data_IF_011593406304
#
_entry.id   IF_011593406304
#
_cell.length_a   1.000
_cell.length_b   1.000
_cell.length_c   1.000
_cell.angle_alpha   90.00
_cell.angle_beta   90.00
_cell.angle_gamma   90.00
#
_symmetry.space_group_name_H-M   'P 1'
#
loop_
_entity.id
_entity.type
_entity.pdbx_description
1 polymer ?
#
# COMPACT_ATOMS: atom_id res chain seq x y z
N UNK A 1 -27.27 -15.13 -60.39
CA UNK A 1 -26.05 -14.70 -60.00
C UNK A 1 -26.37 -14.26 -58.46
N UNK A 2 -25.81 -14.82 -57.57
CA UNK A 2 -26.05 -14.46 -55.88
C UNK A 2 -25.34 -13.33 -55.62
N UNK A 3 -25.59 -12.35 -55.13
CA UNK A 3 -24.42 -11.05 -54.69
C UNK A 3 -24.68 -11.49 -53.42
N UNK A 4 -23.40 -11.89 -52.70
CA UNK A 4 -22.46 -11.99 -51.49
C UNK A 4 -22.17 -10.41 -50.90
N UNK A 5 -23.17 -10.47 -49.13
CA UNK A 5 -22.81 -8.87 -49.07
C UNK A 5 -22.33 -9.31 -48.19
N UNK A 6 -20.92 -8.75 -48.18
CA UNK A 6 -19.36 -8.87 -47.10
C UNK A 6 -20.01 -7.86 -45.63
N UNK A 7 -20.54 -8.30 -44.69
CA UNK A 7 -20.57 -7.34 -43.20
C UNK A 7 -19.38 -6.49 -43.45
N UNK A 8 -18.50 -5.58 -43.01
CA UNK A 8 -17.42 -4.92 -42.71
C UNK A 8 -17.59 -4.60 -40.76
N UNK A 9 -17.57 -5.68 -39.93
CA UNK A 9 -17.32 -5.45 -38.70
C UNK A 9 -16.05 -4.72 -38.32
N UNK A 10 -16.37 -3.03 -38.16
CA UNK A 10 -15.49 -2.16 -37.74
C UNK A 10 -15.57 -2.75 -36.27
N UNK A 11 -14.42 -3.28 -35.41
CA UNK A 11 -14.43 -3.35 -33.88
C UNK A 11 -13.57 -1.99 -33.77
N UNK A 12 -14.44 -1.19 -33.19
CA UNK A 12 -13.81 0.14 -32.43
C UNK A 12 -13.12 -0.19 -31.00
N UNK A 13 -11.95 -0.59 -31.10
CA UNK A 13 -10.91 -0.38 -30.40
C UNK A 13 -11.73 0.59 -29.24
N UNK A 14 -12.10 0.89 -28.02
CA UNK A 14 -12.14 1.76 -27.08
C UNK A 14 -10.62 2.44 -26.97
N UNK A 15 -10.11 4.00 -26.73
CA UNK A 15 -9.37 4.11 -26.30
C UNK A 15 -8.87 3.74 -24.89
N UNK A 16 -7.94 3.18 -24.36
CA UNK A 16 -7.27 3.12 -23.50
C UNK A 16 -7.41 4.19 -22.55
N UNK A 17 -8.14 3.77 -21.57
CA UNK A 17 -8.82 5.27 -20.43
C UNK A 17 -7.30 5.54 -19.77
N UNK A 18 -6.92 6.65 -19.50
CA UNK A 18 -5.95 6.60 -18.26
C UNK A 18 -6.01 5.93 -17.46
N UNK A 19 -5.05 5.27 -16.82
CA UNK A 19 -5.10 4.44 -15.41
C UNK A 19 -5.52 5.93 -14.61
N UNK A 20 -6.67 5.53 -13.72
CA UNK A 20 -7.39 6.12 -13.03
C UNK A 20 -6.38 6.55 -11.79
N UNK A 21 -6.44 7.81 -11.17
CA UNK A 21 -5.14 8.23 -9.84
C UNK A 21 -5.48 7.46 -8.90
N UNK A 22 -4.94 6.99 -8.32
CA UNK A 22 -4.97 6.37 -6.90
C UNK A 22 -5.48 7.69 -6.33
N UNK A 23 -6.74 7.22 -5.25
CA UNK A 23 -6.96 7.90 -3.97
C UNK A 23 -7.05 6.48 -3.15
N UNK A 24 -5.87 6.28 -2.27
CA UNK A 24 -6.12 5.47 -1.36
C UNK A 24 -6.49 5.37 0.04
N UNK A 25 -6.50 4.45 0.75
CA UNK A 25 -6.92 4.31 2.59
C UNK A 25 -6.55 2.79 2.80
N UNK A 26 -5.51 3.09 3.24
CA UNK A 26 -4.96 1.28 4.26
C UNK A 26 -6.30 1.55 5.17
N UNK A 27 -6.48 0.35 5.54
CA UNK A 27 -7.65 0.57 6.30
C UNK A 27 -7.69 -1.61 7.23
N UNK A 28 -5.88 -1.81 7.06
CA UNK A 28 -5.86 -3.25 8.20
C UNK A 28 -6.33 -2.79 9.73
N UNK A 29 -6.87 -1.59 10.53
CA UNK A 29 -7.33 -2.05 11.59
C UNK A 29 -8.54 -2.39 11.47
N UNK A 30 -9.76 -1.92 10.31
CA UNK A 30 -10.99 -2.03 10.33
C UNK A 30 -11.99 -3.04 10.97
N UNK A 31 -11.21 -4.42 10.80
CA UNK A 31 -11.76 -5.75 11.40
C UNK A 31 -11.28 -5.69 12.96
N UNK A 32 -10.31 -5.02 13.32
CA UNK A 32 -10.33 -5.03 14.62
C UNK A 32 -10.70 -3.92 15.34
N UNK A 33 -11.01 -3.01 14.51
CA UNK A 33 -12.48 -1.67 15.22
C UNK A 33 -13.72 -2.59 15.32
N UNK A 34 -14.38 -2.99 14.02
CA UNK A 34 -15.12 -3.33 14.15
C UNK A 34 -15.61 -4.57 15.51
N UNK A 35 -14.84 -5.55 15.36
CA UNK A 35 -14.66 -6.63 16.73
C UNK A 35 -14.52 -6.03 18.28
N UNK A 36 -13.99 -4.84 18.20
CA UNK A 36 -13.43 -4.27 19.60
C UNK A 36 -14.83 -3.29 19.61
N UNK A 37 -15.67 -3.21 18.71
CA UNK A 37 -16.66 -2.76 18.57
C UNK A 37 -17.33 -1.02 18.06
N UNK A 38 -16.34 -0.35 17.64
CA UNK A 38 -16.20 0.74 17.25
C UNK A 38 -17.30 1.28 16.04
N UNK A 39 -17.81 2.14 15.99
CA UNK A 39 -18.54 3.19 15.21
C UNK A 39 -18.30 4.88 14.28
N UNK A 40 -18.36 4.23 12.98
CA UNK A 40 -17.90 5.05 12.41
C UNK A 40 -19.44 5.46 11.73
N UNK A 41 -19.36 6.87 12.23
CA UNK A 41 -20.49 8.04 11.86
C UNK A 41 -20.11 8.74 10.30
N UNK A 42 -20.89 9.11 9.71
CA UNK A 42 -20.98 9.56 8.15
C UNK A 42 -20.86 11.81 8.60
N UNK A 43 -20.47 12.20 7.85
CA UNK A 43 -20.78 13.64 8.46
C UNK A 43 -22.38 14.26 8.75
N UNK A 44 -23.12 13.46 8.68
CA UNK A 44 -24.52 14.04 9.20
C UNK A 44 -24.64 13.32 10.48
N UNK A 45 -23.84 12.18 11.18
CA UNK A 45 -23.77 11.81 12.41
C UNK A 45 -24.35 10.45 12.63
N UNK A 46 -24.77 9.62 11.16
CA UNK A 46 -25.59 8.38 11.30
C UNK A 46 -24.18 7.37 11.12
N UNK A 47 -24.49 6.24 11.85
CA UNK A 47 -23.39 5.06 12.08
C UNK A 47 -23.97 4.24 10.08
N UNK A 48 -22.53 4.00 9.38
CA UNK A 48 -22.38 4.16 8.42
C UNK A 48 -20.65 2.92 8.25
N UNK A 49 -21.22 2.25 7.03
CA UNK A 49 -20.15 1.10 6.96
C UNK A 49 -18.82 2.03 6.39
N UNK A 50 -17.53 1.97 7.15
CA UNK A 50 -16.06 2.90 7.03
C UNK A 50 -15.68 2.68 5.65
N UNK A 51 -16.04 1.63 4.73
CA UNK A 51 -15.26 1.87 3.26
C UNK A 51 -16.89 2.24 2.60
N UNK A 52 -17.95 2.78 2.63
CA UNK A 52 -19.15 3.71 2.22
C UNK A 52 -18.70 5.11 2.25
N UNK A 53 -18.44 5.18 3.49
CA UNK A 53 -17.65 6.72 3.94
C UNK A 53 -16.66 7.02 3.51
N UNK A 54 -15.14 6.24 3.51
CA UNK A 54 -14.15 6.45 2.53
C UNK A 54 -14.56 6.41 0.88
N UNK A 55 -15.14 5.59 0.13
CA UNK A 55 -15.78 5.69 -0.94
C UNK A 55 -16.88 7.27 -1.14
N UNK A 56 -18.04 7.65 -0.36
CA UNK A 56 -18.33 8.79 -0.45
C UNK A 56 -17.66 10.24 0.04
N UNK A 57 -16.50 9.80 -0.02
CA UNK A 57 -14.66 11.37 0.41
C UNK A 57 -13.88 11.15 -0.87
N UNK A 58 -14.22 10.05 -1.86
CA UNK A 58 -14.23 9.99 -3.34
C UNK A 58 -12.64 8.81 -3.17
N UNK A 59 -12.13 7.90 -2.50
CA UNK A 59 -11.53 7.14 -2.01
C UNK A 59 -12.04 5.83 -3.02
N UNK A 60 -10.52 5.64 -3.95
CA UNK A 60 -11.10 4.13 -4.88
C UNK A 60 -10.17 2.86 -4.64
N UNK A 61 -9.57 2.93 -3.98
CA UNK A 61 -8.22 2.10 -3.30
C UNK A 61 -8.46 1.55 -1.89
N UNK A 62 -8.54 0.54 -1.43
CA UNK A 62 -7.76 -0.19 -0.12
C UNK A 62 -6.76 -0.63 -0.55
N UNK A 63 -6.03 -0.56 0.28
CA UNK A 63 -4.66 -1.44 1.20
C UNK A 63 -4.73 -2.25 2.19
N UNK A 64 -4.41 -3.43 1.79
CA UNK A 64 -4.52 -4.25 3.38
C UNK A 64 -2.93 -5.00 3.64
N UNK A 65 -2.92 -4.63 4.58
CA UNK A 65 -1.83 -5.46 5.03
C UNK A 65 -1.90 -6.95 5.63
N UNK A 66 -1.35 -7.37 5.01
CA UNK A 66 -1.30 -9.21 6.22
C UNK A 66 0.00 -9.55 6.18
N UNK A 67 -0.46 -10.04 7.75
CA UNK A 67 0.91 -10.68 8.46
C UNK A 67 0.84 -12.61 8.75
N UNK A 68 1.58 -13.40 8.73
CA UNK A 68 2.07 -14.75 8.30
C UNK A 68 0.77 -15.32 9.26
N UNK A 69 1.38 -15.25 11.03
CA UNK A 69 0.18 -15.84 11.86
C UNK A 69 0.34 -14.35 12.65
N UNK A 70 -0.61 -13.84 13.23
CA UNK A 70 -1.25 -12.53 13.76
C UNK A 70 -1.94 -13.60 15.11
N UNK A 71 -1.30 -13.16 16.42
CA UNK A 71 -2.16 -13.86 17.14
C UNK A 71 -4.04 -13.86 17.10
N UNK A 72 -4.71 -14.48 17.92
CA UNK A 72 -5.75 -14.40 17.94
C UNK A 72 -6.40 -13.04 18.96
N UNK A 73 -6.05 -12.29 19.62
CA UNK A 73 -5.81 -11.32 20.78
C UNK A 73 -6.91 -10.64 19.72
N UNK A 74 -8.38 -10.30 20.36
CA UNK A 74 -9.19 -9.31 19.79
C UNK A 74 -8.93 -7.85 20.00
N UNK A 75 -7.54 -7.40 20.63
CA UNK A 75 -7.00 -6.24 20.69
C UNK A 75 -5.71 -6.25 20.02
N UNK A 76 -5.23 -6.85 19.38
CA UNK A 76 -3.54 -6.62 18.85
C UNK A 76 -3.12 -8.05 17.74
N UNK A 77 -4.33 -9.02 17.34
CA UNK A 77 -4.44 -10.24 16.84
C UNK A 77 -5.25 -9.97 15.24
N UNK A 78 -4.73 -9.50 14.56
CA UNK A 78 -5.94 -9.11 13.38
C UNK A 78 -4.46 -9.52 11.98
N UNK A 79 -4.94 -9.21 10.53
CA UNK A 79 -4.50 -9.09 9.77
C UNK A 79 -4.30 -10.19 8.90
N UNK A 80 -4.71 -11.32 9.54
CA UNK A 80 -4.75 -12.79 8.81
C UNK A 80 -5.16 -12.66 7.48
N UNK A 81 -4.24 -14.38 6.59
CA UNK A 81 -5.53 -14.39 5.29
C UNK A 81 -6.89 -14.27 5.14
N UNK A 82 -7.34 -14.84 6.20
CA UNK A 82 -8.96 -14.84 5.70
C UNK A 82 -9.42 -13.28 6.24
N UNK A 83 -9.24 -12.81 6.74
CA UNK A 83 -9.25 -11.32 7.14
C UNK A 83 -9.01 -10.67 5.74
N UNK A 84 -7.79 -10.73 5.07
CA UNK A 84 -7.22 -9.90 3.99
C UNK A 84 -8.27 -10.02 2.99
N UNK A 85 -8.25 -11.23 2.60
CA UNK A 85 -9.35 -12.24 1.99
C UNK A 85 -10.92 -11.11 1.80
N UNK A 86 -11.45 -11.83 3.23
CA UNK A 86 -12.94 -10.64 3.23
C UNK A 86 -13.26 -9.61 3.23
N UNK A 87 -11.62 -8.94 3.94
CA UNK A 87 -11.73 -7.23 3.49
C UNK A 87 -11.79 -6.72 1.48
N UNK A 88 -10.84 -7.46 1.12
CA UNK A 88 -10.60 -7.68 -0.30
C UNK A 88 -11.83 -7.64 -1.23
N UNK A 89 -12.72 -8.71 -0.67
CA UNK A 89 -13.88 -8.76 -1.24
C UNK A 89 -14.87 -8.08 -0.81
N UNK A 90 -15.27 -7.49 0.54
CA UNK A 90 -15.77 -6.37 0.35
C UNK A 90 -15.52 -5.01 -0.20
N UNK A 91 -14.33 -4.43 -0.12
CA UNK A 91 -13.82 -3.38 -1.11
C UNK A 91 -14.32 -3.75 -2.67
N UNK A 92 -14.28 -4.82 -3.08
CA UNK A 92 -14.49 -5.14 -4.78
C UNK A 92 -15.66 -5.34 -5.22
N UNK A 93 -16.75 -5.60 -3.68
CA UNK A 93 -17.87 -5.80 -4.29
C UNK A 93 -18.48 -4.07 -4.21
N UNK A 94 -17.29 -3.06 -3.34
CA UNK A 94 -18.11 -1.55 -3.67
C UNK A 94 -17.67 -1.34 -4.89
N UNK A 95 -16.52 -1.87 -5.87
CA UNK A 95 -16.46 -1.39 -6.74
C UNK A 95 -14.69 -0.83 -6.39
N UNK A 96 -14.04 -0.74 -5.40
CA UNK A 96 -12.34 -0.21 -4.86
C UNK A 96 -11.58 -1.09 -5.49
N UNK A 97 -10.33 -0.94 -6.01
CA UNK A 97 -9.49 -1.83 -6.10
C UNK A 97 -8.49 -1.76 -5.07
N UNK A 98 -7.97 -2.84 -5.49
CA UNK A 98 -7.23 -3.77 -3.90
C UNK A 98 -5.74 -3.45 -4.26
N UNK A 99 -4.81 -2.90 -2.76
CA UNK A 99 -3.16 -3.41 -2.52
C UNK A 99 -3.22 -4.28 -1.69
N UNK A 100 -2.18 -5.57 -2.00
CA UNK A 100 -2.00 -6.22 -0.79
C UNK A 100 -0.61 -5.96 -0.12
N UNK A 101 -0.45 -5.70 1.28
CA UNK A 101 1.20 -5.37 1.19
C UNK A 101 1.61 -6.59 2.34
N UNK A 102 2.05 -7.44 2.10
CA UNK A 102 2.64 -8.54 2.83
C UNK A 102 3.76 -7.84 3.87
N UNK A 103 3.95 -8.03 5.02
CA UNK A 103 4.55 -7.64 6.06
C UNK A 103 5.95 -8.80 6.35
N UNK A 104 5.84 -10.18 5.67
CA UNK A 104 6.56 -11.28 5.76
C UNK A 104 6.76 -11.33 7.90
N UNK A 105 5.82 -10.92 8.41
CA UNK A 105 5.96 -10.82 10.02
C UNK A 105 4.57 -11.42 10.57
N UNK A 106 5.11 -11.79 12.21
CA UNK A 106 3.81 -12.26 12.82
C UNK A 106 2.91 -10.93 13.18
N UNK A 107 3.72 -9.92 13.20
CA UNK A 107 3.23 -8.33 13.67
C UNK A 107 3.73 -7.42 12.54
N UNK A 108 3.67 -6.08 13.09
CA UNK A 108 4.42 -4.89 12.38
C UNK A 108 5.55 -4.98 12.05
N UNK A 109 5.97 -4.86 10.67
CA UNK A 109 7.37 -4.83 9.55
C UNK A 109 7.50 -3.57 9.68
N UNK A 110 8.62 -2.68 9.72
CA UNK A 110 8.93 -1.94 9.83
C UNK A 110 10.03 -1.46 9.87
N UNK A 111 11.14 0.10 9.44
CA UNK A 111 12.35 -0.07 9.63
C UNK A 111 13.29 -0.43 10.60
N UNK A 112 12.93 -0.30 12.06
CA UNK A 112 13.35 -0.27 13.06
C UNK A 112 13.14 -1.96 13.52
N UNK A 113 12.05 -2.71 12.81
CA UNK A 113 11.66 -4.21 12.98
C UNK A 113 11.05 -4.61 11.81
N UNK A 114 12.26 -5.99 11.38
CA UNK A 114 11.76 -7.07 10.46
C UNK A 114 11.78 -8.39 10.89
N UNK A 115 11.07 -8.73 12.12
CA UNK A 115 10.97 -9.65 12.67
C UNK A 115 10.53 -10.90 11.85
N UNK A 116 11.42 -12.00 11.96
CA UNK A 116 10.65 -13.03 10.88
C UNK A 116 9.59 -13.52 11.75
N UNK A 117 8.59 -14.38 10.94
CA UNK A 117 7.65 -15.02 11.72
C UNK A 117 8.03 -16.07 12.68
N UNK A 118 7.54 -16.49 13.86
CA UNK A 118 7.88 -18.00 15.02
C UNK A 118 8.14 -18.59 14.01
N UNK A 119 7.28 -18.92 13.05
CA UNK A 119 7.44 -20.36 12.29
C UNK A 119 8.34 -20.57 11.43
N UNK A 120 9.35 -19.61 11.40
CA UNK A 120 10.15 -19.86 10.49
C UNK A 120 11.55 -19.54 11.03
N UNK A 121 11.49 -19.91 12.64
CA UNK A 121 12.76 -19.45 13.35
C UNK A 121 13.20 -20.56 13.12
N UNK A 122 14.78 -20.95 12.75
CA UNK A 122 15.67 -21.66 12.73
C UNK A 122 15.52 -22.69 11.33
N UNK A 123 14.83 -22.06 10.33
CA UNK A 123 14.82 -22.69 8.93
C UNK A 123 16.16 -22.29 8.18
N UNK A 124 16.50 -23.10 7.90
CA UNK A 124 17.92 -22.51 7.05
C UNK A 124 17.05 -21.75 5.17
N UNK A 125 18.22 -21.21 4.84
CA UNK A 125 17.30 -20.32 3.96
C UNK A 125 16.98 -21.16 2.55
N UNK A 126 17.28 -22.09 2.14
CA UNK A 126 16.94 -22.99 1.46
C UNK A 126 15.01 -23.05 1.69
N UNK A 127 15.04 -23.14 2.56
CA UNK A 127 13.67 -23.18 3.52
C UNK A 127 12.65 -22.03 3.56
N UNK A 128 13.87 -20.70 3.72
CA UNK A 128 13.06 -19.80 3.98
C UNK A 128 12.65 -19.47 2.52
N UNK A 129 12.83 -19.44 1.38
CA UNK A 129 13.10 -18.90 0.23
C UNK A 129 12.01 -19.85 -0.03
N UNK A 130 11.48 -21.08 0.24
CA UNK A 130 10.02 -21.60 0.25
C UNK A 130 8.89 -20.87 0.95
N UNK A 131 9.30 -20.09 2.16
CA UNK A 131 7.88 -20.24 2.71
C UNK A 131 7.55 -18.56 2.28
N UNK A 132 8.75 -17.71 1.93
CA UNK A 132 8.20 -16.24 1.54
C UNK A 132 6.88 -17.04 0.22
N UNK A 133 7.68 -17.93 -0.45
CA UNK A 133 6.93 -18.41 -2.04
C UNK A 133 5.34 -18.89 -1.52
N UNK A 134 5.71 -19.88 -0.89
CA UNK A 134 4.08 -20.46 -0.05
C UNK A 134 3.58 -19.76 0.77
N UNK A 135 4.24 -19.04 1.47
CA UNK A 135 3.07 -17.68 1.79
C UNK A 135 2.07 -16.50 1.00
N UNK A 136 2.73 -16.03 0.04
CA UNK A 136 2.79 -15.51 -0.75
C UNK A 136 1.76 -16.11 -1.57
N UNK A 137 2.01 -16.99 -2.57
CA UNK A 137 1.08 -17.85 -3.03
C UNK A 137 -0.13 -18.37 -2.54
N UNK A 138 -0.42 -18.88 -1.39
CA UNK A 138 -1.58 -19.64 -0.53
C UNK A 138 -2.44 -17.89 -0.20
N UNK A 139 -2.47 -17.05 -0.09
CA UNK A 139 -2.99 -15.73 0.38
C UNK A 139 -3.34 -14.99 -1.18
N UNK A 140 -2.31 -15.41 -2.68
CA UNK A 140 -2.62 -14.77 -3.46
C UNK A 140 -3.54 -15.69 -4.54
N UNK A 141 -3.55 -17.11 -3.87
CA UNK A 141 -4.53 -18.21 -4.79
C UNK A 141 -6.13 -18.17 -3.58
N UNK A 142 -5.90 -17.60 -2.48
CA UNK A 142 -7.01 -17.70 -1.53
C UNK A 142 -8.40 -16.50 -1.68
N UNK A 143 -7.61 -15.13 -2.39
CA UNK A 143 -7.45 -14.27 -2.77
C UNK A 143 -8.59 -14.56 -4.90
N UNK A 144 -7.33 -14.49 -5.15
CA UNK A 144 -7.87 -15.52 -6.71
C UNK A 144 -9.05 -16.71 -6.24
N UNK A 145 -9.52 -17.68 -5.77
CA UNK A 145 -11.02 -18.29 -5.47
C UNK A 145 -11.71 -17.30 -5.04
N UNK A 146 -11.61 -16.67 -4.13
CA UNK A 146 -12.58 -15.51 -3.77
C UNK A 146 -13.39 -14.36 -4.90
N UNK A 147 -12.50 -14.68 -6.41
CA UNK A 147 -12.65 -13.89 -7.35
C UNK A 147 -11.69 -12.53 -7.20
N UNK A 148 -11.09 -12.33 -6.75
CA UNK A 148 -10.15 -10.94 -6.00
C UNK A 148 -9.36 -11.29 -6.93
N UNK A 149 -8.44 -10.11 -7.52
CA UNK A 149 -7.49 -9.97 -8.16
C UNK A 149 -6.95 -8.84 -7.43
N UNK A 150 -6.11 -8.37 -6.78
CA UNK A 150 -5.16 -7.36 -6.43
C UNK A 150 -4.55 -7.00 -7.54
N UNK A 151 -4.52 -5.23 -8.13
CA UNK A 151 -4.02 -4.48 -8.66
C UNK A 151 -2.27 -4.41 -8.74
N UNK A 152 -1.85 -4.01 -7.14
CA UNK A 152 -0.56 -4.09 -6.32
C UNK A 152 -0.55 -5.01 -5.28
N UNK A 153 0.89 -5.49 -5.50
CA UNK A 153 1.12 -6.24 -4.62
C UNK A 153 2.74 -5.81 -3.56
N UNK A 154 2.15 -5.85 -2.55
CA UNK A 154 3.84 -4.75 -1.68
C UNK A 154 4.62 -6.45 -1.15
N UNK A 155 5.87 -6.93 -1.81
CA UNK A 155 6.89 -7.87 -1.30
C UNK A 155 7.70 -7.18 0.05
N UNK A 156 7.05 -6.75 1.04
CA UNK A 156 7.75 -6.46 2.54
C UNK A 156 6.71 -5.06 2.85
N UNK A 157 6.87 -4.44 3.27
CA UNK A 157 6.94 -3.04 4.63
C UNK A 157 7.91 -2.35 4.55
N UNK A 158 8.11 -1.16 4.42
CA UNK A 158 8.57 -0.26 4.64
C UNK A 158 10.83 -0.80 4.64
N UNK A 159 10.97 -1.95 3.09
CA UNK A 159 11.89 -2.50 3.51
C UNK A 159 13.52 -1.85 3.24
N UNK A 160 13.50 -0.63 3.93
CA UNK A 160 14.63 0.40 4.02
C UNK A 160 15.84 -0.17 4.12
N UNK A 161 16.06 -1.05 5.33
CA UNK A 161 16.93 -1.95 6.39
C UNK A 161 16.90 -3.54 5.86
N UNK A 162 15.71 -3.90 5.10
CA UNK A 162 15.69 -5.21 4.56
C UNK A 162 14.44 -5.86 5.23
N UNK A 163 14.29 -6.84 4.75
CA UNK A 163 13.08 -7.89 5.50
C UNK A 163 13.30 -9.38 6.18
N UNK A 164 12.80 -9.72 6.88
CA UNK A 164 12.79 -10.94 7.35
C UNK A 164 14.17 -11.42 7.95
N UNK A 165 14.86 -10.72 9.30
CA UNK A 165 15.87 -10.57 9.63
C UNK A 165 16.33 -12.21 10.47
N UNK A 166 17.56 -12.33 10.48
CA UNK A 166 18.85 -11.35 9.68
C UNK A 166 19.04 -11.80 8.13
N UNK A 167 18.58 -12.40 7.92
CA UNK A 167 18.80 -13.36 6.31
C UNK A 167 18.97 -11.86 5.10
N UNK A 168 17.77 -11.75 5.39
CA UNK A 168 16.84 -10.57 4.33
C UNK A 168 17.41 -9.21 4.60
N UNK A 169 18.35 -8.98 5.76
CA UNK A 169 19.05 -7.39 6.06
C UNK A 169 19.82 -7.15 4.88
N UNK A 170 19.68 -5.38 4.83
CA UNK A 170 20.90 -4.99 3.90
C UNK A 170 21.89 -5.49 4.18
N UNK A 171 22.72 -5.90 4.84
CA UNK A 171 24.24 -5.75 4.93
C UNK A 171 24.06 -7.33 3.69
N UNK A 172 23.23 -7.73 3.14
CA UNK A 172 23.48 -9.36 2.87
C UNK A 172 22.43 -9.07 1.58
N UNK A 173 22.50 -8.34 0.81
CA UNK A 173 21.65 -8.32 -0.62
C UNK A 173 21.67 -9.49 -1.35
N UNK A 174 22.65 -10.39 -1.57
CA UNK A 174 22.44 -11.41 -2.66
C UNK A 174 20.72 -12.37 -1.46
N UNK A 175 21.06 -12.35 -0.64
CA UNK A 175 19.62 -13.05 0.05
C UNK A 175 18.85 -12.13 0.32
N UNK A 176 18.47 -10.92 0.31
CA UNK A 176 17.29 -10.24 0.32
C UNK A 176 17.19 -10.09 -0.86
N UNK A 177 17.21 -10.06 -1.94
CA UNK A 177 17.49 -10.16 -3.86
C UNK A 177 15.99 -11.68 -3.90
N UNK A 178 17.07 -12.67 -3.00
CA UNK A 178 16.58 -13.95 -3.22
C UNK A 178 15.04 -13.95 -2.87
N UNK A 179 14.94 -13.74 -1.28
CA UNK A 179 13.47 -13.74 -0.95
C UNK A 179 12.94 -12.66 -1.23
N UNK A 180 13.16 -11.46 -2.13
CA UNK A 180 12.38 -10.19 -2.62
C UNK A 180 11.59 -11.32 -3.70
N UNK A 181 12.58 -11.84 -4.85
CA UNK A 181 12.29 -12.97 -5.77
C UNK A 181 11.06 -13.86 -5.78
N UNK A 182 11.43 -14.96 -4.56
CA UNK A 182 10.45 -15.59 -3.89
C UNK A 182 8.85 -15.04 -3.84
N UNK A 183 8.70 -13.65 -3.27
CA UNK A 183 7.68 -13.05 -3.53
C UNK A 183 6.82 -12.79 -4.51
N UNK A 184 7.77 -12.34 -5.47
CA UNK A 184 7.28 -11.84 -6.65
C UNK A 184 6.80 -12.45 -7.91
N UNK A 185 7.97 -14.07 -7.44
CA UNK A 185 7.83 -15.17 -8.17
C UNK A 185 6.52 -15.79 -7.91
N UNK A 186 6.07 -16.20 -6.81
CA UNK A 186 4.31 -16.32 -6.18
C UNK A 186 3.76 -15.62 -6.39
N UNK A 187 3.55 -14.12 -6.46
CA UNK A 187 2.48 -13.10 -7.05
C UNK A 187 2.57 -13.50 -8.31
N UNK A 188 3.17 -13.34 -9.13
CA UNK A 188 3.55 -13.62 -10.93
C UNK A 188 2.44 -15.29 -11.23
N UNK A 189 3.41 -16.04 -10.47
CA UNK A 189 2.50 -17.47 -10.84
C UNK A 189 1.01 -17.58 -10.42
N UNK A 190 0.54 -16.40 -9.50
CA UNK A 190 -1.00 -16.66 -9.38
C UNK A 190 -1.60 -15.05 -10.12
N UNK A 191 -1.23 -14.00 -10.37
CA UNK A 191 -1.53 -13.38 -11.28
C UNK A 191 -0.24 -12.51 -11.61
N UNK A 192 -0.65 -12.75 -13.30
CA UNK A 192 0.42 -12.62 -13.57
C UNK A 192 0.74 -10.66 -14.28
N UNK A 193 -0.89 -9.90 -14.00
CA UNK A 193 -0.73 -8.89 -14.36
C UNK A 193 -0.75 -7.89 -12.90
N UNK A 194 -1.22 -8.61 -11.44
CA UNK A 194 -0.47 -7.57 -10.67
C UNK A 194 0.94 -7.21 -10.57
N UNK A 195 0.65 -5.76 -10.59
CA UNK A 195 1.90 -4.98 -9.95
C UNK A 195 2.74 -4.79 -8.92
N UNK A 196 3.81 -6.02 -8.63
CA UNK A 196 4.66 -5.82 -7.37
C UNK A 196 5.43 -4.29 -7.25
N UNK A 197 5.21 -4.22 -6.12
CA UNK A 197 5.88 -2.78 -5.10
C UNK A 197 6.78 -3.24 -4.57
N UNK A 198 7.74 -2.77 -4.14
CA UNK A 198 8.96 -2.67 -3.38
C UNK A 198 8.64 -1.20 -2.30
N UNK A 199 8.70 -1.27 -1.19
CA UNK A 199 7.86 -0.24 -0.66
C UNK A 199 9.33 0.30 0.73
N UNK A 200 9.48 1.34 0.63
CA UNK A 200 10.94 1.84 1.48
C UNK A 200 9.85 3.09 2.44
N UNK A 201 10.57 3.65 3.48
CA UNK A 201 10.23 4.39 4.49
C UNK A 201 11.16 5.54 3.97
N UNK A 202 10.55 7.06 4.19
CA UNK A 202 11.55 8.62 4.32
C UNK A 202 11.80 9.14 3.00
N UNK A 203 10.27 8.64 2.28
CA UNK A 203 10.06 9.10 1.11
C UNK A 203 10.82 10.90 0.56
N UNK A 204 11.05 11.65 1.10
CA UNK A 204 12.05 12.72 0.95
C UNK A 204 13.54 12.48 0.74
N UNK A 205 13.78 11.32 1.13
CA UNK A 205 15.29 11.12 1.11
C UNK A 205 16.17 10.50 -0.05
N UNK A 206 16.14 10.95 -1.12
CA UNK A 206 16.53 10.53 -2.23
C UNK A 206 17.86 9.98 -2.40
N UNK A 207 19.04 10.26 -1.40
CA UNK A 207 20.20 9.53 -1.59
C UNK A 207 19.87 8.41 -0.92
N UNK A 208 19.32 8.06 0.39
CA UNK A 208 19.07 6.18 0.61
C UNK A 208 18.09 5.74 -0.32
N UNK A 209 17.12 6.25 -0.69
CA UNK A 209 16.20 5.58 -2.04
C UNK A 209 17.16 4.67 -3.58
N UNK A 210 18.15 5.74 -3.71
CA UNK A 210 19.21 5.48 -4.74
C UNK A 210 20.06 4.45 -4.37
N UNK A 211 20.51 4.48 -3.32
CA UNK A 211 21.62 3.20 -2.28
C UNK A 211 20.59 2.18 -2.75
N UNK A 212 19.54 2.00 -2.04
CA UNK A 212 18.87 1.04 -2.14
C UNK A 212 18.67 0.35 -3.25
N UNK A 213 17.70 1.27 -4.70
CA UNK A 213 17.25 0.45 -5.14
C UNK A 213 18.65 0.29 -6.23
N UNK A 214 20.11 0.93 -6.64
CA UNK A 214 21.01 0.75 -7.09
C UNK A 214 21.68 -1.00 -6.42
N UNK A 215 21.28 -0.87 -5.12
CA UNK A 215 21.93 -2.40 -5.04
C UNK A 215 20.91 -3.46 -4.85
N UNK A 216 19.75 -3.43 -5.16
CA UNK A 216 18.80 -3.94 -5.27
C UNK A 216 18.62 -4.64 -6.58
N UNK A 217 18.73 -3.59 -8.24
CA UNK A 217 19.11 -3.87 -9.02
C UNK A 217 20.23 -4.81 -9.48
N UNK A 218 21.58 -4.19 -8.75
CA UNK A 218 22.84 -5.02 -8.71
C UNK A 218 22.72 -6.53 -8.58
N UNK A 219 22.05 -6.78 -7.44
CA UNK A 219 21.39 -8.32 -6.95
C UNK A 219 20.60 -8.68 -7.72
N UNK A 220 19.39 -8.41 -8.49
CA UNK A 220 18.70 -8.94 -9.34
C UNK A 220 17.21 -8.90 -8.73
N UNK A 221 16.81 -8.54 -7.50
CA UNK A 221 15.62 -8.14 -7.36
C UNK A 221 14.28 -7.36 -8.39
N UNK A 222 13.56 -8.38 -8.83
CA UNK A 222 12.26 -7.85 -9.50
C UNK A 222 11.16 -7.24 -9.02
N UNK A 223 10.85 -6.24 -9.57
CA UNK A 223 9.78 -5.62 -9.02
C UNK A 223 9.26 -4.72 -10.25
N UNK A 224 7.99 -3.82 -10.32
CA UNK A 224 7.51 -3.22 -11.11
C UNK A 224 7.21 -1.93 -10.85
N UNK A 225 6.67 -1.94 -9.58
CA UNK A 225 6.65 0.24 -8.87
C UNK A 225 7.64 -0.23 -7.87
N UNK A 226 7.65 1.09 -7.65
CA UNK A 226 8.55 1.61 -6.25
C UNK A 226 7.45 2.64 -5.37
N UNK A 227 7.11 1.96 -4.13
CA UNK A 227 6.15 2.75 -3.23
C UNK A 227 7.58 3.31 -2.27
N UNK A 228 6.44 4.42 -1.96
CA UNK A 228 6.97 5.27 -0.76
C UNK A 228 6.41 5.90 0.04
N UNK A 229 7.10 5.74 1.48
CA UNK A 229 5.87 6.08 2.99
C UNK A 229 6.24 7.52 2.64
N UNK A 230 5.71 8.70 3.47
CA UNK A 230 5.97 10.32 3.34
C UNK A 230 5.39 10.88 4.90
N UNK A 231 5.98 10.97 5.56
CA UNK A 231 5.59 11.46 6.85
C UNK A 231 6.29 12.44 7.64
N UNK A 232 6.15 13.78 7.29
CA UNK A 232 7.01 14.78 8.37
C UNK A 232 7.35 14.84 9.80
N UNK A 233 6.14 14.22 10.15
CA UNK A 233 5.93 14.24 11.17
C UNK A 233 7.12 13.22 12.36
N UNK A 234 7.51 12.23 10.92
CA UNK A 234 8.77 11.09 11.71
C UNK A 234 10.02 11.49 11.32
N UNK A 235 9.93 13.06 10.72
CA UNK A 235 11.43 13.41 10.46
C UNK A 235 12.10 13.89 11.78
N UNK A 236 12.90 13.96 11.33
CA UNK A 236 14.05 14.70 12.94
C UNK A 236 13.61 16.50 12.79
N UNK A 237 13.16 16.51 13.89
CA UNK A 237 12.69 18.00 14.61
C UNK A 237 11.14 18.31 14.10
N UNK A 238 10.35 17.27 13.26
CA UNK A 238 9.00 16.84 13.24
C UNK A 238 8.33 18.29 12.00
N UNK A 239 9.29 18.70 11.19
CA UNK A 239 8.99 20.33 10.26
C UNK A 239 7.50 19.71 10.09
N UNK A 240 6.98 20.89 9.32
CA UNK A 240 5.56 21.26 8.56
C UNK A 240 5.85 20.32 7.67
N UNK A 241 5.21 19.99 6.43
CA UNK A 241 5.21 19.98 5.18
C UNK A 241 5.91 20.09 4.18
N UNK A 242 5.71 21.38 4.17
CA UNK A 242 5.85 22.56 3.21
C UNK A 242 8.01 22.81 3.49
N UNK A 243 8.52 21.83 4.55
CA UNK A 243 10.12 22.21 4.42
C UNK A 243 10.45 20.94 3.49
N UNK A 244 10.09 19.64 2.93
CA UNK A 244 10.13 18.37 2.48
C UNK A 244 9.22 18.07 1.44
N UNK A 245 8.27 18.76 0.63
CA UNK A 245 7.35 18.41 -0.13
C UNK A 245 8.14 18.24 -1.53
N UNK A 246 8.84 19.30 -1.40
CA UNK A 246 9.66 19.27 -2.66
C UNK A 246 10.78 18.67 -2.91
N UNK A 247 11.29 17.55 -1.94
CA UNK A 247 12.06 16.76 -1.88
C UNK A 247 11.64 15.37 -1.98
N UNK A 248 10.21 15.24 -1.72
CA UNK A 248 9.41 14.41 -1.92
C UNK A 248 9.06 13.93 -3.44
N UNK A 249 9.29 15.28 -4.13
CA UNK A 249 8.54 15.18 -5.49
C UNK A 249 10.04 15.00 -6.31
N UNK A 250 11.37 15.60 -5.95
CA UNK A 250 12.48 15.32 -6.79
C UNK A 250 12.95 14.09 -6.64
N UNK A 251 13.03 13.03 -5.39
CA UNK A 251 12.77 11.50 -5.40
C UNK A 251 11.85 11.22 -5.96
N UNK A 252 10.44 11.32 -6.39
CA UNK A 252 9.72 10.26 -7.26
C UNK A 252 10.23 10.23 -8.49
N UNK A 253 10.60 11.91 -9.11
CA UNK A 253 10.89 11.77 -10.26
C UNK A 253 12.40 11.23 -10.54
N UNK A 254 13.50 11.49 -9.90
CA UNK A 254 14.59 10.75 -9.89
C UNK A 254 14.01 9.03 -10.15
N UNK A 255 13.70 8.68 -9.29
CA UNK A 255 13.05 7.00 -8.92
C UNK A 255 12.60 6.99 -10.21
N UNK A 256 11.44 7.40 -10.95
CA UNK A 256 10.77 7.24 -11.80
C UNK A 256 11.63 6.97 -13.14
N UNK A 257 12.37 8.24 -13.12
CA UNK A 257 13.68 8.60 -14.53
C UNK A 257 14.68 7.63 -14.63
N UNK A 258 15.28 6.94 -13.08
CA UNK A 258 16.73 6.46 -13.19
C UNK A 258 16.14 4.80 -13.01
N UNK A 259 15.07 4.62 -12.70
CA UNK A 259 15.06 2.86 -12.93
C UNK A 259 13.87 2.82 -14.00
N UNK A 260 13.45 3.33 -14.64
CA UNK A 260 12.16 3.26 -15.60
C UNK A 260 10.83 2.82 -15.22
N UNK A 261 10.34 2.55 -13.86
CA UNK A 261 9.66 2.41 -12.73
C UNK A 261 8.45 3.53 -12.85
N UNK A 262 7.24 3.03 -12.50
CA UNK A 262 5.76 3.51 -11.82
C UNK A 262 6.10 3.87 -10.43
N UNK A 263 5.79 4.60 -9.57
CA UNK A 263 5.71 5.18 -8.15
C UNK A 263 4.67 5.68 -7.59
N UNK A 264 4.60 5.34 -6.10
CA UNK A 264 2.99 5.59 -5.46
C UNK A 264 3.66 6.09 -4.16
N UNK A 265 2.94 6.91 -3.33
CA UNK A 265 3.04 6.87 -2.20
C UNK A 265 2.30 6.02 -1.64
N UNK A 266 2.43 4.94 -1.28
CA UNK A 266 1.71 4.36 -0.42
C UNK A 266 1.39 3.62 1.49
N UNK A 267 2.06 5.03 1.50
CA UNK A 267 1.73 5.32 2.77
C UNK A 267 1.93 7.17 2.81
N UNK A 268 0.91 7.67 3.51
CA UNK A 268 0.68 9.41 4.13
C UNK A 268 0.00 9.39 5.36
N UNK A 269 0.38 10.21 5.89
CA UNK A 269 -0.75 10.34 7.29
C UNK A 269 -0.31 11.98 7.93
N UNK A 270 -1.11 12.89 8.46
CA UNK A 270 -0.70 14.13 9.49
C UNK A 270 -1.46 14.11 10.44
N UNK A 271 -0.86 15.01 11.33
CA UNK A 271 -1.79 15.10 12.73
C UNK A 271 -3.07 15.57 12.78
N UNK A 272 -3.66 14.61 13.34
CA UNK A 272 -5.44 14.67 13.21
C UNK A 272 -6.03 15.79 13.97
N UNK A 273 -5.10 16.58 14.38
CA UNK A 273 -5.57 17.60 15.33
C UNK A 273 -5.12 18.93 14.61
N UNK A 274 -4.40 18.81 13.43
CA UNK A 274 -4.13 19.88 12.16
C UNK A 274 -4.75 19.51 10.84
N UNK A 275 -6.21 18.92 11.10
CA UNK A 275 -7.15 18.70 9.88
C UNK A 275 -6.95 19.38 8.44
N UNK A 276 -6.71 20.81 8.74
CA UNK A 276 -6.39 22.02 7.56
C UNK A 276 -5.04 21.47 6.82
N UNK A 277 -3.89 21.30 8.00
CA UNK A 277 -2.96 21.41 7.59
C UNK A 277 -2.30 19.76 6.77
N UNK A 278 -3.28 18.76 7.39
CA UNK A 278 -3.17 17.64 6.75
C UNK A 278 -3.93 17.69 5.85
N UNK A 279 -5.18 18.14 4.91
CA UNK A 279 -5.64 18.54 3.91
C UNK A 279 -4.48 19.66 2.98
N UNK A 280 -4.30 19.87 3.23
CA UNK A 280 -3.10 20.97 2.49
C UNK A 280 -2.32 20.31 2.04
N UNK A 281 -1.35 19.28 3.22
CA UNK A 281 -0.25 18.28 2.82
C UNK A 281 -0.78 17.19 1.60
N UNK A 282 -1.94 16.50 1.88
CA UNK A 282 -2.50 15.68 0.86
C UNK A 282 -2.61 16.21 -0.14
N UNK A 283 -3.05 17.53 -0.58
CA UNK A 283 -3.00 18.39 -1.51
C UNK A 283 -2.13 17.99 -2.04
N UNK A 284 -0.82 18.65 -1.95
CA UNK A 284 0.61 18.80 -1.88
C UNK A 284 0.79 17.34 -2.46
N UNK A 285 0.54 16.05 -1.67
CA UNK A 285 1.63 15.18 -1.98
C UNK A 285 1.10 14.52 -3.32
N UNK A 286 -0.62 14.96 -3.49
CA UNK A 286 -0.89 14.34 -4.67
C UNK A 286 -0.63 15.19 -5.91
N UNK A 287 -0.45 16.20 -5.93
CA UNK A 287 0.00 17.43 -6.80
C UNK A 287 1.56 16.43 -7.36
N UNK A 288 2.18 16.57 -6.40
CA UNK A 288 3.74 16.21 -6.33
C UNK A 288 4.06 14.33 -7.13
N UNK A 289 3.16 14.06 -6.78
CA UNK A 289 2.61 12.34 -7.36
C UNK A 289 2.34 12.34 -8.69
N UNK A 290 1.29 13.41 -9.16
CA UNK A 290 0.76 13.38 -11.10
C UNK A 290 1.55 14.31 -11.85
N UNK A 291 2.51 15.09 -11.24
CA UNK A 291 3.26 16.08 -11.59
C UNK A 291 4.43 14.73 -11.97
N UNK A 292 5.04 13.47 -11.68
CA UNK A 292 6.09 12.35 -12.46
C UNK A 292 5.76 12.48 -13.83
N UNK A 293 6.64 12.64 -14.66
CA UNK A 293 6.50 12.43 -16.04
C UNK A 293 6.11 11.25 -16.54
N UNK A 294 5.64 11.08 -17.76
CA UNK A 294 5.14 9.49 -18.74
C UNK A 294 4.02 9.35 -17.47
N UNK A 295 3.11 10.09 -17.16
CA UNK A 295 2.18 9.11 -15.69
C UNK A 295 2.54 8.35 -14.81
N UNK A 296 3.81 8.32 -14.56
CA UNK A 296 4.47 6.99 -13.83
C UNK A 296 4.06 7.20 -12.32
N UNK A 297 3.52 8.84 -12.00
CA UNK A 297 2.86 8.78 -10.54
C UNK A 297 1.50 8.22 -10.24
N UNK A 298 1.21 6.98 -9.77
CA UNK A 298 0.49 6.35 -9.33
C UNK A 298 -0.88 6.87 -8.37
N UNK A 299 -0.76 7.44 -7.52
CA UNK A 299 -1.32 7.56 -7.19
C UNK A 299 -0.55 7.86 -5.23
N UNK A 300 -1.72 7.92 -4.27
CA UNK A 300 -1.48 8.05 -2.64
C UNK A 300 -2.78 7.55 -2.13
N UNK A 301 -1.74 7.22 -1.21
CA UNK A 301 -2.64 5.91 -0.23
C UNK A 301 -2.28 6.88 1.57
N UNK A 302 -3.55 7.29 2.16
CA UNK A 302 -3.90 7.72 3.49
C UNK A 302 -3.57 5.95 4.33
N UNK A 303 -2.72 6.28 5.50
CA UNK A 303 -2.63 4.94 6.21
C UNK A 303 -3.39 5.21 7.38
N UNK A 304 -4.11 4.18 7.37
CA UNK A 304 -5.33 3.92 8.53
C UNK A 304 -5.89 5.44 8.76
N UNK A 305 -6.60 5.90 8.03
CA UNK A 305 -7.65 7.47 8.30
C UNK A 305 -8.58 6.93 9.48
N UNK A 306 -9.26 6.14 9.36
CA UNK A 306 -10.05 5.87 10.43
C UNK A 306 -9.66 5.57 12.08
N UNK A 307 -8.30 5.60 12.31
CA UNK A 307 -7.13 5.07 13.00
C UNK A 307 -7.75 5.64 14.56
N UNK A 308 -8.78 6.25 14.68
CA UNK A 308 -9.08 7.64 16.21
C UNK A 308 -8.30 7.16 16.97
N UNK A 309 -7.20 8.31 16.74
CA UNK A 309 -6.63 8.38 18.31
C UNK A 309 -7.11 8.13 20.03
N UNK A 310 -8.24 7.89 20.01
CA UNK A 310 -8.93 7.72 21.01
C UNK A 310 -9.39 6.26 20.87
N UNK A 311 -8.98 5.83 20.15
CA UNK A 311 -8.70 3.95 19.66
C UNK A 311 -7.49 3.59 19.42
N UNK A 312 -6.65 4.34 18.85
CA UNK A 312 -5.48 3.62 18.31
C UNK A 312 -4.30 4.27 19.19
N UNK A 313 -4.57 5.27 19.77
CA UNK A 313 -3.29 5.95 20.33
C UNK A 313 -2.14 6.86 19.20
N UNK A 314 -3.17 6.58 18.27
CA UNK A 314 -2.26 7.27 17.29
C UNK A 314 -2.23 8.30 16.35
N UNK A 315 -1.56 9.60 16.27
CA UNK A 315 -1.70 10.80 16.21
C UNK A 315 -2.00 10.97 14.70
N UNK A 316 -1.88 10.71 13.83
CA UNK A 316 -1.96 10.51 11.81
C UNK A 316 -3.12 9.89 11.75
N UNK A 317 -3.78 9.93 12.17
CA UNK A 317 -5.50 10.12 11.95
C UNK A 317 -6.02 10.56 10.61
N UNK A 318 -7.24 10.61 10.51
CA UNK A 318 -7.75 11.30 9.98
C UNK A 318 -9.65 11.04 9.76
N UNK A 319 -9.30 10.72 11.39
CA UNK A 319 -10.97 10.05 12.16
C UNK A 319 -11.24 11.75 13.52
N UNK A 320 -11.83 12.17 14.04
CA UNK A 320 -12.17 12.81 14.82
C UNK A 320 -12.91 11.73 16.34
N UNK A 321 -12.68 12.49 17.11
CA UNK A 321 -13.21 11.82 19.00
C UNK A 321 -14.71 11.64 18.61
N UNK A 322 -15.63 12.33 17.97
CA UNK A 322 -16.68 12.47 17.57
C UNK A 322 -16.97 11.26 16.42
N UNK A 323 -16.53 10.18 15.86
CA UNK A 323 -16.59 9.01 15.09
C UNK A 323 -16.78 9.46 13.69
N UNK A 324 -16.14 10.30 13.08
CA UNK A 324 -16.28 11.30 12.03
C UNK A 324 -14.94 11.32 11.24
N UNK A 325 -14.62 11.23 9.78
CA UNK A 325 -14.32 11.64 8.85
C UNK A 325 -13.37 13.50 9.09
N UNK A 326 -12.48 13.94 9.35
CA UNK A 326 -12.45 14.81 9.39
C UNK A 326 -12.00 15.42 8.26
N UNK A 327 -12.11 16.57 7.99
CA UNK A 327 -11.71 17.75 6.77
C UNK A 327 -10.34 17.26 6.04
N UNK A 328 -8.98 16.45 6.64
CA UNK A 328 -8.14 15.81 5.88
C UNK A 328 -8.31 14.71 4.84
N UNK A 329 -10.28 14.16 5.11
CA UNK A 329 -10.69 13.35 3.87
C UNK A 329 -10.87 14.24 2.38
N UNK A 330 -11.24 15.32 2.88
CA UNK A 330 -11.70 16.06 1.46
C UNK A 330 -10.97 15.85 0.41
N UNK A 331 -9.46 16.20 1.39
CA UNK A 331 -8.51 16.35 0.08
C UNK A 331 -8.27 15.22 -1.21
N UNK A 332 -9.40 14.31 -1.07
CA UNK A 332 -9.42 13.09 -2.14
C UNK A 332 -10.93 13.48 -2.92
N UNK A 333 -12.01 14.06 -2.54
CA UNK A 333 -13.13 14.67 -3.10
C UNK A 333 -12.19 15.89 -4.48
N UNK A 334 -11.59 16.55 -3.87
CA UNK A 334 -11.19 17.59 -5.13
C UNK A 334 -10.44 16.64 -6.09
N UNK A 335 -11.12 17.34 -7.64
CA UNK A 335 -10.19 17.08 -8.54
C UNK A 335 -8.90 17.82 -8.24
N UNK A 336 -7.69 17.77 -8.94
CA UNK A 336 -6.76 18.14 -8.59
C UNK A 336 -6.54 19.48 -9.61
#
# INVERSE_FOLDING_TARGET
>A
MKKILMALMVALALPAGAETFVKGADVGWLPQMEATGYKFLNQQGKQQDLLQILKDHGINTVRLRTWVHPSDDKASGHNSKDETVAMAVRAQKMGMRVMINFHYSDSWADPQQQRKPAAWIGHDFAQLQKDVYAHTYDVMSALKKAGVTPEWVQVGNETRTGMIYPEGHTDNWPQLAQLINQGYDAVKAVSPTSKVVLHLDRGQDNAWFRTWFDNAKANGARYDVIGVSYYPYWLDGRPDYTQSIDALGDNLNDMAARYGKEVMVVEVGGEDSKPQNTYDMLRAVQRKVQAVPEHKGLGVIYWEPQGARSWSHYELSAWGEDGRPTKAMDAFLDSL
#
